data_IF_577627975334
#
_entry.id   IF_577627975334
#
_cell.length_a   1.000
_cell.length_b   1.000
_cell.length_c   1.000
_cell.angle_alpha   90.00
_cell.angle_beta   90.00
_cell.angle_gamma   90.00
#
_symmetry.space_group_name_H-M   'P 1'
#
loop_
_entity.id
_entity.type
_entity.pdbx_description
1 polymer ?
#
# COMPACT_ATOMS: atom_id res chain seq x y z
N UNK A 1 9.23 10.07 10.02
CA UNK A 1 9.78 9.84 8.57
C UNK A 1 10.49 11.26 7.81
N UNK A 2 9.92 12.44 7.76
CA UNK A 2 10.30 13.14 6.73
C UNK A 2 12.04 13.84 7.54
N UNK A 3 11.37 13.93 9.12
CA UNK A 3 13.05 14.22 9.78
C UNK A 3 14.21 12.90 9.73
N UNK A 4 14.03 11.77 9.76
CA UNK A 4 14.90 10.47 9.34
C UNK A 4 15.77 11.12 8.15
N UNK A 5 14.70 11.33 6.87
CA UNK A 5 15.13 11.50 5.97
C UNK A 5 16.03 12.77 5.50
N UNK A 6 15.59 13.86 6.60
CA UNK A 6 16.33 15.04 6.02
C UNK A 6 17.79 14.99 7.21
N UNK A 7 17.91 14.03 8.23
CA UNK A 7 19.12 13.55 8.84
C UNK A 7 20.22 13.14 7.86
N UNK A 8 19.62 12.04 6.77
CA UNK A 8 20.87 11.32 5.59
C UNK A 8 20.39 12.48 4.57
N UNK A 9 19.85 13.28 4.27
CA UNK A 9 19.93 13.90 3.24
C UNK A 9 21.13 15.08 3.25
N UNK A 10 20.82 15.88 4.19
CA UNK A 10 21.91 16.96 4.88
C UNK A 10 23.29 15.45 4.98
N UNK A 11 24.37 15.85 4.46
CA UNK A 11 25.21 15.49 4.59
C UNK A 11 26.07 15.73 5.90
N UNK A 12 25.36 15.68 7.48
CA UNK A 12 25.28 15.41 8.42
C UNK A 12 25.82 14.41 9.10
N UNK A 13 27.06 14.17 8.34
CA UNK A 13 28.36 13.21 9.49
C UNK A 13 28.89 14.33 10.00
N UNK A 14 28.28 14.21 11.12
CA UNK A 14 28.45 15.15 12.41
C UNK A 14 28.27 13.97 13.34
N UNK A 15 29.17 13.57 14.25
CA UNK A 15 29.29 12.56 15.28
C UNK A 15 27.91 12.97 16.26
N UNK A 16 26.90 12.78 16.73
CA UNK A 16 25.91 12.97 17.31
C UNK A 16 26.65 13.72 18.75
N UNK A 17 26.52 15.23 18.61
CA UNK A 17 26.78 15.87 19.97
C UNK A 17 25.61 15.14 20.77
N UNK A 18 25.85 14.33 21.65
CA UNK A 18 25.22 13.95 22.67
C UNK A 18 24.84 15.11 23.77
N UNK A 19 25.64 15.87 23.76
CA UNK A 19 25.02 16.88 25.00
C UNK A 19 23.92 18.32 24.37
N UNK A 20 23.17 17.73 23.89
CA UNK A 20 21.70 18.33 23.03
C UNK A 20 20.54 17.38 22.90
N UNK A 21 20.66 15.80 23.57
CA UNK A 21 19.05 15.25 23.78
C UNK A 21 18.58 15.94 24.93
N UNK A 22 16.99 16.36 24.82
CA UNK A 22 16.01 16.94 25.60
C UNK A 22 16.39 15.52 26.57
N UNK A 23 16.11 16.00 28.18
CA UNK A 23 16.74 14.98 28.93
C UNK A 23 15.40 13.81 28.46
N UNK A 24 15.64 12.54 28.47
CA UNK A 24 14.92 11.73 27.54
C UNK A 24 13.80 11.57 28.60
N UNK A 25 14.44 11.38 30.22
CA UNK A 25 13.79 11.03 31.82
C UNK A 25 12.52 12.42 31.64
N UNK A 26 12.94 13.53 31.33
CA UNK A 26 11.65 14.11 31.29
C UNK A 26 10.39 14.60 30.26
N UNK A 27 10.99 13.85 28.80
CA UNK A 27 10.06 13.76 27.50
C UNK A 27 9.16 12.91 28.17
N UNK A 28 9.98 11.90 28.59
CA UNK A 28 8.82 10.21 29.11
C UNK A 28 7.87 10.62 30.00
N UNK A 29 8.53 11.31 30.70
CA UNK A 29 7.43 11.94 32.48
C UNK A 29 6.27 12.53 31.44
N UNK A 30 6.94 13.35 31.03
CA UNK A 30 5.59 14.37 29.85
C UNK A 30 4.37 13.45 29.34
N UNK A 31 4.84 12.39 28.54
CA UNK A 31 4.14 11.59 27.85
C UNK A 31 3.76 10.89 28.61
N UNK A 32 4.13 9.96 29.64
CA UNK A 32 3.19 9.29 30.56
C UNK A 32 2.35 10.19 31.47
N UNK A 33 2.50 11.35 31.61
CA UNK A 33 1.27 12.24 32.34
C UNK A 33 0.74 12.19 31.50
N UNK A 34 0.69 12.73 30.12
CA UNK A 34 -0.71 13.10 28.95
C UNK A 34 -1.19 11.58 28.83
N UNK A 35 -0.92 10.33 28.92
CA UNK A 35 -1.13 9.35 28.37
C UNK A 35 -2.47 8.91 30.36
N UNK A 36 -1.87 9.02 31.15
CA UNK A 36 -2.53 9.13 32.38
C UNK A 36 -3.85 9.79 32.12
N UNK A 37 -3.90 11.10 32.05
CA UNK A 37 -4.75 12.31 31.81
C UNK A 37 -6.34 11.85 30.90
N UNK A 38 -4.96 11.03 29.33
CA UNK A 38 -6.29 10.74 28.69
C UNK A 38 -6.78 9.64 28.89
N UNK A 39 -6.24 8.90 29.61
CA UNK A 39 -6.94 7.27 30.33
C UNK A 39 -8.18 7.40 31.16
N UNK A 40 -7.65 8.72 32.54
CA UNK A 40 -8.54 9.38 33.24
C UNK A 40 -9.92 10.06 32.79
N UNK A 41 -9.44 10.60 31.96
CA UNK A 41 -10.79 11.14 31.37
C UNK A 41 -11.83 10.16 30.67
N UNK A 42 -10.94 9.47 29.88
CA UNK A 42 -11.51 8.38 28.85
C UNK A 42 -12.21 6.93 30.01
N UNK A 43 -12.15 6.94 30.88
CA UNK A 43 -12.32 6.58 32.29
C UNK A 43 -13.77 6.81 33.18
N UNK A 44 -13.36 8.18 33.01
CA UNK A 44 -14.35 9.15 33.69
C UNK A 44 -15.63 9.52 33.15
N UNK A 45 -15.35 9.25 31.44
CA UNK A 45 -16.27 9.41 30.43
C UNK A 45 -17.19 8.16 29.95
N UNK A 46 -16.54 6.41 30.60
CA UNK A 46 -17.10 5.22 30.73
C UNK A 46 -17.60 5.12 29.36
N UNK A 47 -16.10 5.35 28.39
CA UNK A 47 -15.65 5.36 26.80
C UNK A 47 -15.81 4.07 26.78
N UNK A 48 -16.15 3.08 25.58
CA UNK A 48 -15.51 1.83 24.53
C UNK A 48 -14.05 1.86 24.49
N UNK A 49 -14.02 0.50 25.26
CA UNK A 49 -12.22 0.13 25.00
C UNK A 49 -11.24 1.05 23.49
N UNK A 50 -12.65 0.72 22.38
CA UNK A 50 -11.62 1.44 21.05
C UNK A 50 -11.56 2.61 20.87
N UNK A 51 -12.01 3.37 22.27
CA UNK A 51 -11.41 4.95 22.26
C UNK A 51 -10.19 5.26 23.13
N UNK A 52 -10.06 4.08 23.80
CA UNK A 52 -8.18 3.93 24.61
C UNK A 52 -7.31 4.25 23.40
N UNK A 53 -7.49 2.86 22.70
CA UNK A 53 -6.70 2.67 21.49
C UNK A 53 -5.88 3.69 20.79
N UNK A 54 -7.07 4.51 20.02
CA UNK A 54 -7.63 5.56 19.02
C UNK A 54 -6.85 6.65 19.84
N UNK A 55 -7.14 7.67 21.41
CA UNK A 55 -6.47 8.41 21.88
C UNK A 55 -5.06 8.01 22.03
N UNK A 56 -4.98 7.19 22.82
CA UNK A 56 -3.82 6.58 23.62
C UNK A 56 -2.62 6.36 22.30
N UNK A 57 -3.19 5.42 21.31
CA UNK A 57 -1.41 5.77 20.00
C UNK A 57 -0.57 7.16 19.93
N UNK A 58 -1.57 8.06 19.49
CA UNK A 58 -0.83 9.16 19.38
C UNK A 58 0.41 9.29 20.40
N UNK A 59 0.41 9.25 21.71
CA UNK A 59 1.58 9.48 22.54
C UNK A 59 3.08 9.10 22.31
N UNK A 60 2.83 7.61 22.11
CA UNK A 60 4.34 6.90 22.03
C UNK A 60 4.60 7.59 20.29
N UNK A 61 3.87 8.23 19.84
CA UNK A 61 4.35 8.47 18.27
C UNK A 61 4.83 9.91 18.00
N UNK A 62 4.79 10.32 19.22
CA UNK A 62 4.37 11.98 19.20
C UNK A 62 5.85 12.22 20.36
N UNK A 63 6.20 10.79 21.20
CA UNK A 63 7.53 10.68 22.38
C UNK A 63 8.52 10.47 21.52
N UNK A 64 8.09 9.60 20.20
CA UNK A 64 9.38 9.02 19.56
C UNK A 64 10.07 10.55 18.42
N UNK A 65 8.93 11.50 18.10
CA UNK A 65 8.99 12.39 16.98
C UNK A 65 9.58 13.17 18.21
N UNK A 66 9.35 13.70 19.28
CA UNK A 66 9.76 14.58 20.15
C UNK A 66 11.47 14.23 20.65
N UNK A 67 11.68 12.75 20.96
CA UNK A 67 13.35 12.13 20.95
C UNK A 67 14.23 12.79 20.13
N UNK A 68 13.76 12.62 18.80
CA UNK A 68 14.69 13.08 17.77
C UNK A 68 14.64 14.41 17.55
N UNK A 69 13.87 15.32 18.55
CA UNK A 69 13.66 17.15 17.86
C UNK A 69 14.92 17.20 18.38
N UNK A 70 16.02 16.84 18.13
CA UNK A 70 17.20 17.43 18.25
C UNK A 70 17.92 17.73 16.88
N UNK A 71 17.58 16.35 15.92
CA UNK A 71 18.36 16.54 14.47
C UNK A 71 16.97 17.44 13.74
N UNK A 72 15.69 17.77 14.50
CA UNK A 72 14.93 18.73 13.74
C UNK A 72 15.83 20.43 13.82
N UNK A 73 16.23 20.72 15.42
CA UNK A 73 17.41 21.65 15.67
C UNK A 73 18.34 21.81 14.99
N UNK A 74 18.80 20.68 14.68
CA UNK A 74 19.74 20.58 13.34
C UNK A 74 19.54 20.96 12.39
N UNK A 75 18.79 20.57 11.68
CA UNK A 75 18.20 20.93 10.44
C UNK A 75 18.00 22.28 10.17
N UNK A 76 17.35 23.02 11.19
CA UNK A 76 16.89 24.52 10.99
C UNK A 76 18.13 25.43 11.01
N UNK A 77 19.10 24.44 12.02
CA UNK A 77 20.49 25.20 12.00
C UNK A 77 21.33 25.02 10.49
N UNK A 78 21.18 24.54 10.04
CA UNK A 78 21.78 23.50 8.77
C UNK A 78 21.37 24.20 7.24
N UNK A 79 19.28 24.65 7.77
CA UNK A 79 18.71 25.57 6.90
C UNK A 79 19.62 27.05 5.99
N UNK A 80 20.77 27.67 6.63
CA UNK A 80 20.96 28.94 5.70
C UNK A 80 21.91 27.85 4.56
N UNK A 81 22.39 26.88 4.44
CA UNK A 81 23.18 26.67 3.61
C UNK A 81 22.45 25.36 2.46
N UNK A 82 21.04 25.49 2.82
CA UNK A 82 21.24 24.80 1.60
C UNK A 82 19.82 25.48 0.88
N UNK A 83 20.14 25.30 -0.15
CA UNK A 83 18.71 25.75 -1.52
C UNK A 83 17.72 25.88 -0.96
N UNK A 84 17.20 26.94 0.06
CA UNK A 84 15.74 27.23 0.65
C UNK A 84 15.15 27.31 -0.44
N UNK A 85 14.68 27.65 -1.45
CA UNK A 85 13.89 27.77 -2.73
C UNK A 85 13.32 25.98 -3.16
N UNK A 86 14.16 25.05 -2.93
CA UNK A 86 13.74 24.07 -2.96
C UNK A 86 13.08 23.59 -2.19
N UNK A 87 13.46 23.62 -1.07
CA UNK A 87 13.42 22.88 0.20
C UNK A 87 12.05 23.10 0.83
N UNK A 88 11.79 24.69 0.58
CA UNK A 88 10.44 25.26 -0.03
C UNK A 88 9.35 24.90 -0.51
N UNK A 89 9.64 25.02 -1.48
CA UNK A 89 8.83 23.68 -2.91
C UNK A 89 8.42 22.69 -2.43
N UNK A 90 9.75 22.02 -2.06
CA UNK A 90 9.12 20.54 -1.25
C UNK A 90 8.53 20.29 -0.30
N UNK A 91 8.47 21.52 1.22
CA UNK A 91 7.73 21.48 1.45
C UNK A 91 6.34 21.89 1.24
N UNK A 92 5.66 23.22 0.78
CA UNK A 92 4.29 23.53 -0.03
C UNK A 92 3.60 22.48 -0.48
N UNK A 93 4.98 21.48 -1.41
CA UNK A 93 4.09 20.16 -2.12
C UNK A 93 3.34 19.19 -1.20
N UNK A 94 4.40 19.08 -0.27
CA UNK A 94 3.91 18.20 0.17
C UNK A 94 2.84 18.25 1.43
N UNK A 95 2.40 19.73 1.94
CA UNK A 95 1.73 20.25 2.28
C UNK A 95 0.36 20.41 1.44
N UNK A 96 0.33 20.66 0.54
CA UNK A 96 -0.54 20.57 -0.69
C UNK A 96 -0.91 19.09 -0.60
N UNK A 97 -0.27 18.16 -0.77
CA UNK A 97 -0.91 16.75 -0.96
C UNK A 97 -1.45 16.22 0.37
N UNK A 98 -0.75 16.49 1.38
CA UNK A 98 -1.69 16.45 2.35
C UNK A 98 -2.97 16.51 2.55
N UNK A 99 -3.29 18.12 2.47
CA UNK A 99 -4.90 19.15 2.05
C UNK A 99 -5.31 18.02 1.09
N UNK A 100 -5.18 17.63 -0.21
CA UNK A 100 -5.32 17.10 -0.99
C UNK A 100 -6.17 15.33 -0.50
N UNK A 101 -5.36 15.12 0.38
CA UNK A 101 -5.66 14.06 0.86
C UNK A 101 -6.75 13.93 2.25
N UNK A 102 -6.68 15.31 3.19
CA UNK A 102 -7.71 15.78 3.65
C UNK A 102 -9.04 15.92 3.35
N UNK A 103 -9.12 16.52 2.38
CA UNK A 103 -10.08 16.73 1.65
C UNK A 103 -11.20 15.76 0.62
N UNK A 104 -9.93 14.75 0.79
CA UNK A 104 -10.55 13.38 -0.27
C UNK A 104 -11.07 12.63 1.03
N UNK A 105 -11.18 12.95 2.16
CA UNK A 105 -11.69 12.40 3.02
C UNK A 105 -13.81 13.15 3.23
N UNK A 106 -13.43 14.29 2.74
CA UNK A 106 -14.85 15.02 2.47
C UNK A 106 -15.70 14.27 0.91
N UNK A 107 -14.42 14.87 0.39
CA UNK A 107 -14.99 14.21 -1.24
C UNK A 107 -14.31 13.18 -1.88
N UNK A 108 -14.84 12.01 -2.04
CA UNK A 108 -14.14 10.88 -2.61
C UNK A 108 -13.47 11.42 -4.23
N UNK A 109 -14.05 12.50 -4.78
CA UNK A 109 -13.86 12.78 -6.40
C UNK A 109 -12.11 13.36 -6.56
N UNK A 110 -11.60 13.86 -5.02
CA UNK A 110 -10.36 14.60 -5.25
C UNK A 110 -9.57 13.26 -5.02
N UNK A 111 -9.85 11.97 -5.00
CA UNK A 111 -9.02 10.92 -4.88
C UNK A 111 -8.50 10.89 -6.86
N UNK A 112 -9.52 10.78 -7.57
CA UNK A 112 -9.52 10.97 -8.96
C UNK A 112 -8.71 11.64 -9.54
N UNK A 113 -8.45 13.22 -9.11
CA UNK A 113 -8.09 13.86 -9.31
C UNK A 113 -6.32 13.78 -8.73
N UNK A 114 -6.26 13.46 -7.49
CA UNK A 114 -4.85 13.29 -7.38
C UNK A 114 -4.10 11.61 -8.42
N UNK A 115 -4.85 10.76 -8.31
CA UNK A 115 -4.65 9.75 -9.72
C UNK A 115 -4.82 10.16 -11.00
N UNK A 116 -5.41 10.77 -11.77
CA UNK A 116 -5.37 11.57 -12.42
C UNK A 116 -3.78 12.42 -12.44
N UNK A 117 -3.43 13.33 -11.64
CA UNK A 117 -1.92 13.89 -11.56
C UNK A 117 -0.79 13.15 -11.13
N UNK A 118 -0.95 12.17 -10.83
CA UNK A 118 -0.06 10.90 -10.60
C UNK A 118 0.15 10.45 -11.66
N UNK A 119 -0.52 10.43 -12.88
CA UNK A 119 -1.16 9.13 -14.04
C UNK A 119 0.27 10.38 -14.70
N UNK A 120 -0.06 11.60 -14.67
CA UNK A 120 1.00 12.25 -15.46
C UNK A 120 2.74 12.37 -15.09
N UNK A 121 2.91 11.62 -13.71
CA UNK A 121 4.49 11.65 -13.26
C UNK A 121 5.57 11.33 -14.21
N UNK A 122 5.16 10.20 -15.11
CA UNK A 122 6.19 9.60 -16.41
C UNK A 122 6.46 10.88 -17.34
N UNK A 123 5.30 11.46 -17.60
CA UNK A 123 5.72 12.23 -18.46
C UNK A 123 6.69 13.46 -17.92
N UNK A 124 5.86 14.23 -16.72
CA UNK A 124 7.02 15.13 -15.87
C UNK A 124 8.84 15.15 -16.03
N UNK A 125 8.75 13.90 -15.42
CA UNK A 125 10.16 12.92 -15.39
C UNK A 125 10.83 12.86 -16.57
N UNK A 126 9.99 12.43 -18.02
CA UNK A 126 10.75 12.30 -18.96
C UNK A 126 11.12 10.63 -19.14
N UNK A 127 10.58 9.73 -17.82
CA UNK A 127 10.58 8.29 -18.37
C UNK A 127 10.32 7.68 -19.44
N UNK A 128 8.78 8.50 -19.41
CA UNK A 128 7.76 8.40 -20.97
C UNK A 128 8.84 7.84 -22.08
N UNK A 129 9.93 8.86 -22.23
CA UNK A 129 10.92 8.21 -23.67
C UNK A 129 11.56 7.21 -23.35
N UNK A 130 11.68 6.56 -22.10
CA UNK A 130 12.99 5.77 -21.59
C UNK A 130 12.29 4.34 -21.39
N UNK A 131 11.06 4.37 -21.41
CA UNK A 131 10.33 3.40 -20.83
C UNK A 131 8.99 3.44 -21.28
N UNK A 132 8.44 3.57 -22.78
CA UNK A 132 7.54 3.72 -22.92
C UNK A 132 6.41 2.80 -22.67
N UNK A 133 6.26 1.43 -22.21
CA UNK A 133 5.20 0.84 -21.87
C UNK A 133 4.84 0.55 -20.49
N UNK A 134 6.19 0.41 -19.78
CA UNK A 134 5.59 0.46 -18.36
C UNK A 134 5.02 1.90 -18.04
N UNK A 135 5.43 3.06 -18.29
CA UNK A 135 4.75 4.20 -18.64
C UNK A 135 3.75 4.07 -18.62
N UNK A 136 3.07 3.57 -19.98
CA UNK A 136 1.82 3.51 -20.26
C UNK A 136 1.28 2.64 -19.61
N UNK A 137 2.06 1.91 -18.77
CA UNK A 137 1.30 0.80 -18.17
C UNK A 137 0.26 1.37 -17.12
N UNK A 138 1.36 2.28 -16.30
CA UNK A 138 0.73 3.33 -15.20
C UNK A 138 -0.35 4.36 -15.15
N UNK A 139 0.02 4.87 -16.48
CA UNK A 139 -0.93 5.90 -17.08
C UNK A 139 -2.52 5.50 -16.77
N UNK A 140 -2.68 4.20 -17.72
CA UNK A 140 -3.91 3.30 -17.63
C UNK A 140 -3.67 2.85 -16.72
N UNK A 141 -3.55 2.73 -15.76
CA UNK A 141 -3.68 2.01 -14.44
C UNK A 141 -4.05 2.99 -13.43
N UNK A 142 -3.54 3.74 -13.58
CA UNK A 142 -3.93 5.11 -13.08
C UNK A 142 -5.35 5.54 -13.15
N UNK A 143 -5.32 5.63 -14.98
CA UNK A 143 -7.01 6.21 -14.63
C UNK A 143 -7.96 4.99 -14.78
N UNK A 144 -7.56 3.77 -14.89
CA UNK A 144 -8.67 3.25 -14.51
C UNK A 144 -9.59 3.04 -12.85
N UNK A 145 -8.21 3.17 -12.47
CA UNK A 145 -8.30 3.46 -11.03
C UNK A 145 -8.90 4.76 -10.18
N UNK A 146 -8.71 5.88 -10.99
CA UNK A 146 -9.45 6.83 -10.98
C UNK A 146 -10.67 7.27 -11.23
N UNK A 147 -11.53 6.21 -11.98
CA UNK A 147 -13.07 5.89 -12.32
C UNK A 147 -13.36 5.05 -10.63
N UNK A 148 -13.42 4.69 -10.22
CA UNK A 148 -14.02 4.15 -8.87
C UNK A 148 -13.89 5.12 -7.92
N UNK A 149 -13.46 6.58 -7.48
CA UNK A 149 -13.86 7.06 -6.75
C UNK A 149 -15.28 7.86 -7.28
N UNK A 150 -15.34 8.04 -8.47
CA UNK A 150 -16.68 8.87 -9.02
C UNK A 150 -18.05 7.56 -8.97
N UNK A 151 -17.48 6.73 -8.95
CA UNK A 151 -18.71 5.57 -9.17
C UNK A 151 -19.17 5.69 -7.62
N UNK A 152 -21.02 5.33 -7.89
CA UNK A 152 -22.02 5.15 -6.91
C UNK A 152 -21.25 4.32 -5.26
N UNK A 153 -21.51 4.71 -4.51
CA UNK A 153 -21.28 3.91 -2.97
C UNK A 153 -21.49 2.30 -3.08
N UNK A 154 -20.99 1.92 -2.72
CA UNK A 154 -20.96 0.32 -2.63
C UNK A 154 -22.05 -0.34 -1.92
N UNK A 155 -23.27 -1.02 -2.59
CA UNK A 155 -24.01 -1.74 -1.70
C UNK A 155 -25.64 -1.05 -2.36
N UNK A 156 -25.40 -0.04 -3.47
CA UNK A 156 -26.95 0.50 -4.12
C UNK A 156 -27.82 -0.54 -4.93
N UNK A 157 -26.68 -1.20 -5.61
CA UNK A 157 -27.13 -1.95 -6.42
C UNK A 157 -26.18 -3.11 -6.84
N UNK A 158 -26.98 -4.39 -6.94
CA UNK A 158 -25.77 -5.63 -6.55
C UNK A 158 -25.86 -6.13 -8.32
N UNK A 159 -24.39 -6.12 -9.01
CA UNK A 159 -24.46 -6.55 -10.21
C UNK A 159 -23.38 -7.71 -10.46
N UNK A 160 -23.77 -9.22 -10.16
CA UNK A 160 -22.66 -10.29 -9.86
C UNK A 160 -22.29 -10.15 -11.27
N UNK A 161 -22.88 -9.57 -12.29
CA UNK A 161 -21.80 -10.17 -13.50
C UNK A 161 -20.64 -8.97 -13.34
N UNK A 162 -20.51 -8.36 -12.91
CA UNK A 162 -18.85 -7.34 -12.33
C UNK A 162 -18.17 -8.17 -11.61
N UNK A 163 -18.72 -8.65 -10.79
CA UNK A 163 -17.84 -9.72 -9.49
C UNK A 163 -17.74 -11.15 -10.49
N UNK A 164 -18.36 -11.44 -11.34
CA UNK A 164 -17.95 -12.66 -11.89
C UNK A 164 -16.67 -12.05 -13.52
N UNK A 165 -17.08 -11.08 -13.73
CA UNK A 165 -16.16 -9.73 -14.70
C UNK A 165 -14.49 -10.11 -13.28
N UNK A 166 -14.28 -9.49 -12.63
CA UNK A 166 -13.38 -9.28 -11.55
C UNK A 166 -12.70 -10.62 -11.56
N UNK A 167 -13.31 -11.77 -11.56
CA UNK A 167 -13.14 -12.93 -10.75
C UNK A 167 -11.85 -13.28 -12.41
N UNK A 168 -12.34 -13.47 -13.92
CA UNK A 168 -12.30 -13.52 -14.30
C UNK A 168 -11.00 -12.69 -14.72
N UNK A 169 -10.88 -11.34 -14.69
CA UNK A 169 -9.75 -10.62 -14.70
C UNK A 169 -9.07 -10.97 -13.90
N UNK A 170 -9.28 -11.09 -13.04
CA UNK A 170 -8.01 -11.83 -11.67
C UNK A 170 -7.18 -13.21 -12.40
N UNK A 171 -7.95 -13.93 -12.82
CA UNK A 171 -7.59 -15.49 -13.56
C UNK A 171 -6.22 -14.89 -14.91
N UNK A 172 -7.07 -14.49 -15.82
CA UNK A 172 -6.64 -13.72 -16.92
C UNK A 172 -4.92 -13.08 -16.63
N UNK A 173 -4.89 -12.21 -15.55
CA UNK A 173 -3.75 -11.72 -15.21
C UNK A 173 -2.84 -12.75 -14.60
N UNK A 174 -3.41 -13.52 -13.82
CA UNK A 174 -2.41 -14.42 -12.92
C UNK A 174 -1.97 -15.42 -13.84
N UNK A 175 -2.82 -15.67 -15.02
CA UNK A 175 -2.15 -16.97 -16.06
C UNK A 175 -1.37 -16.21 -17.34
N UNK A 176 -1.30 -14.99 -17.12
CA UNK A 176 -0.56 -14.03 -18.21
C UNK A 176 1.37 -14.23 -16.82
N UNK A 177 0.68 -13.87 -15.44
CA UNK A 177 2.18 -13.82 -14.98
C UNK A 177 2.67 -14.82 -14.74
N UNK A 178 2.18 -15.83 -14.40
CA UNK A 178 2.91 -17.56 -14.55
C UNK A 178 2.90 -17.55 -15.67
N UNK A 179 2.58 -17.65 -17.18
CA UNK A 179 3.22 -17.92 -18.33
C UNK A 179 4.38 -17.22 -18.20
N UNK A 180 4.39 -15.78 -17.81
CA UNK A 180 5.56 -14.99 -18.29
C UNK A 180 7.04 -15.75 -17.20
N UNK A 181 6.21 -15.82 -16.17
CA UNK A 181 7.12 -16.38 -14.97
C UNK A 181 8.02 -17.63 -15.69
N UNK A 182 7.11 -18.58 -16.01
CA UNK A 182 7.67 -19.82 -16.93
C UNK A 182 8.70 -19.69 -17.67
N UNK A 183 8.68 -18.65 -18.84
CA UNK A 183 9.49 -18.23 -19.67
C UNK A 183 10.47 -18.01 -19.05
N UNK A 184 11.07 -17.10 -18.46
CA UNK A 184 11.88 -16.55 -17.32
C UNK A 184 12.53 -17.50 -16.31
N UNK A 185 12.50 -18.02 -15.45
CA UNK A 185 12.74 -18.79 -14.63
C UNK A 185 12.35 -20.05 -14.28
N UNK A 186 12.98 -21.35 -14.31
CA UNK A 186 12.05 -23.08 -13.29
C UNK A 186 11.12 -22.08 -12.33
N UNK A 187 9.90 -22.50 -11.80
CA UNK A 187 9.63 -22.44 -10.21
C UNK A 187 9.85 -23.85 -10.30
N UNK A 188 10.15 -23.98 -8.66
CA UNK A 188 9.98 -25.53 -8.45
C UNK A 188 8.31 -25.89 -8.20
N UNK A 189 8.52 -26.73 -8.39
CA UNK A 189 6.72 -28.07 -8.76
C UNK A 189 5.59 -27.61 -8.25
N UNK A 190 6.31 -27.73 -6.69
CA UNK A 190 4.95 -27.08 -5.16
C UNK A 190 4.92 -25.90 -5.59
N UNK A 191 6.04 -24.70 -5.60
CA UNK A 191 5.14 -23.45 -5.48
C UNK A 191 3.91 -23.61 -6.61
N UNK A 192 4.04 -24.11 -8.00
CA UNK A 192 3.60 -23.79 -9.03
C UNK A 192 2.14 -24.94 -8.61
N UNK A 193 2.42 -25.65 -8.41
CA UNK A 193 0.94 -26.26 -7.64
C UNK A 193 0.08 -25.66 -6.60
N UNK A 194 0.63 -24.83 -5.69
CA UNK A 194 -0.05 -23.83 -4.60
C UNK A 194 -0.52 -22.60 -5.64
N UNK A 195 0.09 -22.25 -6.59
CA UNK A 195 -1.01 -21.00 -7.33
C UNK A 195 -1.59 -21.44 -7.83
N UNK A 196 -1.47 -22.93 -8.81
CA UNK A 196 -2.85 -23.44 -9.46
C UNK A 196 -3.64 -23.62 -8.40
N UNK A 197 -3.73 -24.12 -7.36
CA UNK A 197 -4.91 -24.51 -6.33
C UNK A 197 -5.64 -23.46 -6.07
N UNK A 198 -4.96 -21.82 -5.90
CA UNK A 198 -5.09 -20.55 -5.24
C UNK A 198 -6.24 -20.16 -6.63
N UNK A 199 -5.48 -20.25 -8.13
CA UNK A 199 -6.17 -19.79 -8.94
C UNK A 199 -7.59 -20.50 -9.15
N UNK A 200 -7.94 -21.79 -9.13
CA UNK A 200 -8.87 -22.18 -8.92
C UNK A 200 -9.85 -22.26 -7.51
N UNK A 201 -9.64 -21.91 -6.68
CA UNK A 201 -9.75 -21.05 -5.68
C UNK A 201 -10.78 -19.95 -6.04
N UNK A 202 -9.68 -19.42 -6.75
CA UNK A 202 -10.43 -17.78 -6.98
C UNK A 202 -11.55 -17.95 -7.91
N UNK A 203 -11.76 -18.94 -9.00
CA UNK A 203 -12.47 -19.57 -10.30
C UNK A 203 -13.57 -20.07 -9.37
N UNK A 204 -13.47 -20.63 -8.59
CA UNK A 204 -14.75 -21.01 -7.49
C UNK A 204 -15.20 -19.94 -6.87
N UNK A 205 -14.70 -18.62 -6.37
CA UNK A 205 -15.45 -17.80 -5.71
C UNK A 205 -16.05 -16.87 -6.38
N UNK A 206 -15.13 -16.48 -7.63
CA UNK A 206 -16.37 -15.48 -8.47
C UNK A 206 -17.78 -16.22 -8.92
N UNK A 207 -17.54 -17.49 -8.51
CA UNK A 207 -19.08 -18.07 -9.21
C UNK A 207 -20.08 -18.37 -8.38
N UNK A 208 -19.41 -18.60 -7.03
CA UNK A 208 -20.11 -18.73 -5.19
C UNK A 208 -21.08 -17.43 -5.10
N UNK A 209 -20.99 -16.43 -5.40
CA UNK A 209 -22.06 -14.93 -5.04
C UNK A 209 -23.44 -15.32 -5.89
N UNK A 210 -22.75 -15.51 -7.43
CA UNK A 210 -23.86 -16.05 -8.23
C UNK A 210 -24.83 -17.34 -8.09
N UNK A 211 -24.39 -18.41 -7.34
CA UNK A 211 -25.03 -19.41 -7.18
C UNK A 211 -25.42 -19.13 -6.13
N UNK A 212 -25.61 -18.26 -5.06
CA UNK A 212 -25.94 -17.66 -3.69
C UNK A 212 -27.16 -17.15 -3.92
N UNK A 213 -26.91 -16.01 -4.94
CA UNK A 213 -28.25 -15.02 -5.11
C UNK A 213 -29.42 -15.63 -5.91
N UNK A 214 -28.71 -16.72 -6.84
CA UNK A 214 -29.88 -17.64 -7.44
C UNK A 214 -30.60 -18.62 -6.33
N UNK A 215 -30.04 -18.96 -5.54
CA UNK A 215 -30.94 -19.92 -4.88
C UNK A 215 -31.65 -18.66 -3.01
N UNK A 216 -31.33 -17.93 -3.33
CA UNK A 216 -31.73 -17.10 -2.18
C UNK A 216 -32.91 -16.57 -3.31
N UNK A 217 -33.24 -15.94 -4.45
CA UNK A 217 -34.33 -15.91 -5.36
C UNK A 217 -35.36 -16.98 -5.26
N UNK A 218 -34.59 -18.48 -5.68
CA UNK A 218 -35.37 -19.91 -4.96
C UNK A 218 -36.04 -19.44 -4.01
N UNK A 219 -35.58 -18.98 -2.44
CA UNK A 219 -36.04 -18.75 -1.48
C UNK A 219 -35.61 -20.09 -0.45
N UNK A 220 -34.47 -20.98 -1.45
CA UNK A 220 -34.09 -22.20 -1.03
C UNK A 220 -33.49 -21.86 0.34
N UNK A 221 -32.73 -20.60 0.84
CA UNK A 221 -31.97 -19.84 2.00
C UNK A 221 -30.79 -19.92 1.67
N UNK A 222 -29.52 -20.13 1.73
CA UNK A 222 -28.27 -20.34 1.76
C UNK A 222 -27.74 -21.87 1.52
N UNK A 223 -27.59 -22.08 0.69
CA UNK A 223 -27.01 -23.61 0.07
C UNK A 223 -25.76 -23.91 1.18
N UNK A 224 -25.56 -25.53 2.25
CA UNK A 224 -24.79 -25.72 2.87
C UNK A 224 -23.30 -25.67 2.80
N UNK A 225 -22.88 -25.81 1.10
CA UNK A 225 -21.92 -25.94 0.26
C UNK A 225 -21.33 -24.47 0.13
N UNK A 226 -21.79 -23.78 -0.30
CA UNK A 226 -21.52 -21.99 -0.20
C UNK A 226 -21.09 -22.05 1.06
N UNK A 227 -21.50 -22.01 2.05
CA UNK A 227 -20.94 -22.07 3.62
C UNK A 227 -19.67 -22.39 3.90
N UNK A 228 -19.97 -23.80 3.84
CA UNK A 228 -18.74 -24.32 3.90
C UNK A 228 -16.87 -24.15 2.61
N UNK A 229 -17.59 -23.64 1.53
CA UNK A 229 -16.63 -22.77 0.75
C UNK A 229 -15.93 -21.72 1.27
N UNK A 230 -16.96 -20.79 1.47
CA UNK A 230 -17.33 -19.44 2.27
C UNK A 230 -15.86 -19.45 3.19
N UNK A 231 -16.23 -20.34 4.16
CA UNK A 231 -15.62 -20.08 5.55
C UNK A 231 -14.25 -20.82 5.17
N UNK A 232 -13.72 -22.52 4.36
CA UNK A 232 -12.93 -22.24 3.76
C UNK A 232 -11.66 -21.53 3.27
N UNK A 233 -12.48 -20.56 2.35
CA UNK A 233 -11.77 -19.55 1.92
C UNK A 233 -11.24 -18.56 2.77
N UNK A 234 -12.15 -18.25 3.76
CA UNK A 234 -11.86 -17.11 4.73
C UNK A 234 -10.20 -17.71 4.94
N UNK A 235 -10.31 -18.96 5.92
CA UNK A 235 -9.51 -19.78 6.48
C UNK A 235 -8.32 -19.66 5.84
N UNK A 236 -8.59 -20.53 4.90
CA UNK A 236 -6.77 -20.90 3.41
C UNK A 236 -6.36 -19.25 3.61
N UNK A 237 -7.52 -18.11 3.48
CA UNK A 237 -6.68 -16.64 2.61
C UNK A 237 -5.66 -16.05 3.79
N UNK A 238 -5.52 -16.77 4.60
CA UNK A 238 -4.51 -16.29 6.17
C UNK A 238 -3.19 -17.74 5.87
N UNK A 239 -4.07 -18.99 5.92
CA UNK A 239 -3.01 -19.26 6.02
C UNK A 239 -1.94 -20.00 5.00
N UNK A 240 -2.38 -20.14 3.64
CA UNK A 240 -1.47 -20.39 2.21
C UNK A 240 -0.43 -19.17 1.81
N UNK A 241 -1.05 -17.88 2.15
CA UNK A 241 0.32 -17.13 2.22
C UNK A 241 1.82 -17.12 3.11
N UNK A 242 1.44 -17.48 4.22
CA UNK A 242 2.49 -17.77 5.21
C UNK A 242 3.53 -18.69 4.50
N UNK A 243 2.62 -20.21 4.21
CA UNK A 243 3.68 -21.09 3.48
C UNK A 243 3.88 -20.96 2.29
N UNK A 244 3.98 -19.71 0.99
CA UNK A 244 4.41 -19.30 0.04
C UNK A 244 5.85 -19.23 0.36
N UNK A 245 6.54 -19.01 -1.66
CA UNK A 245 7.78 -18.72 -1.25
C UNK A 245 8.56 -17.77 -0.86
N UNK A 246 9.63 -17.33 -0.37
CA UNK A 246 9.86 -16.74 0.43
C UNK A 246 10.42 -15.13 -0.87
N UNK A 247 10.60 -15.61 -2.08
CA UNK A 247 10.71 -14.71 -3.46
C UNK A 247 9.87 -13.26 -3.50
N UNK A 248 10.46 -12.23 -3.52
CA UNK A 248 9.44 -11.16 -3.21
C UNK A 248 8.13 -11.19 -4.27
N UNK A 249 8.38 -11.15 -5.17
CA UNK A 249 7.35 -11.69 -6.12
C UNK A 249 6.16 -12.40 -6.44
N UNK A 250 6.81 -13.70 -5.94
CA UNK A 250 5.60 -14.88 -5.54
C UNK A 250 5.31 -14.97 -5.09
N UNK A 251 5.68 -14.36 -3.47
CA UNK A 251 4.91 -14.18 -2.29
C UNK A 251 3.90 -13.14 -1.95
N UNK A 252 3.78 -12.09 -2.92
CA UNK A 252 2.88 -10.60 -3.44
C UNK A 252 1.81 -11.27 -4.08
N UNK A 253 2.12 -12.69 -4.67
CA UNK A 253 1.14 -13.01 -5.80
C UNK A 253 0.60 -14.07 -5.18
N UNK A 254 1.09 -14.49 -4.39
CA UNK A 254 0.54 -15.57 -3.16
C UNK A 254 -0.64 -14.63 -2.48
N UNK A 255 -0.23 -13.69 -1.64
CA UNK A 255 -0.75 -13.01 -1.12
C UNK A 255 -2.25 -11.88 -2.23
N UNK A 256 -2.08 -11.88 -2.91
CA UNK A 256 -2.79 -11.17 -3.90
C UNK A 256 -4.01 -12.05 -4.24
N UNK A 257 -3.79 -13.12 -4.84
CA UNK A 257 -4.97 -14.52 -5.09
C UNK A 257 -5.62 -14.99 -4.05
N UNK A 258 -4.94 -15.27 -2.93
CA UNK A 258 -5.74 -15.02 -1.25
C UNK A 258 -6.31 -14.37 -1.08
N UNK A 259 -6.25 -12.80 -0.96
CA UNK A 259 -6.72 -11.69 -0.48
C UNK A 259 -8.16 -11.57 -1.84
N UNK A 260 -7.72 -11.82 -3.00
CA UNK A 260 -8.82 -11.73 -3.88
C UNK A 260 -9.71 -12.97 -3.76
N UNK A 261 -9.69 -13.98 -3.80
CA UNK A 261 -10.97 -14.85 -3.53
C UNK A 261 -11.61 -14.43 -2.49
N UNK A 262 -11.09 -14.06 -1.19
CA UNK A 262 -11.76 -13.64 -0.11
C UNK A 262 -12.89 -12.76 -0.30
N UNK A 263 -12.32 -11.54 -0.98
CA UNK A 263 -12.69 -10.22 -1.79
C UNK A 263 -13.69 -10.35 -2.25
N UNK A 264 -13.75 -11.67 -3.22
CA UNK A 264 -14.59 -11.65 -4.44
C UNK A 264 -15.92 -12.36 -3.73
N UNK A 265 -15.76 -12.87 -2.82
CA UNK A 265 -16.94 -13.94 -1.60
C UNK A 265 -17.95 -12.57 -1.22
N UNK A 266 -17.05 -11.74 -0.70
CA UNK A 266 -17.61 -9.91 0.25
C UNK A 266 -18.25 -9.24 -0.55
N UNK A 267 -17.90 -9.11 -2.05
CA UNK A 267 -18.13 -8.30 -3.35
C UNK A 267 -19.86 -8.59 -3.43
N UNK A 268 -20.60 -7.07 -4.28
CA UNK A 268 -21.65 -7.61 -4.94
C UNK A 268 -21.68 -6.75 -6.26
N UNK A 269 -21.04 -6.30 -6.22
CA UNK A 269 -21.09 -5.19 -7.73
C UNK A 269 -19.68 -4.84 -8.12
N UNK A 270 -19.85 -3.75 -8.49
CA UNK A 270 -18.39 -2.75 -9.23
C UNK A 270 -17.62 -3.16 -8.62
N UNK A 271 -17.14 -2.78 -6.83
CA UNK A 271 -15.94 -2.57 -6.49
C UNK A 271 -15.54 -4.31 -6.46
N UNK A 272 -15.67 -5.40 -6.69
CA UNK A 272 -15.03 -6.05 -7.19
C UNK A 272 -13.93 -6.02 -8.37
N UNK A 273 -14.18 -5.06 -8.83
CA UNK A 273 -13.07 -4.96 -9.97
C UNK A 273 -11.59 -4.19 -9.24
N UNK A 274 -12.06 -3.47 -8.49
CA UNK A 274 -11.06 -2.72 -7.51
C UNK A 274 -9.60 -3.11 -7.24
N UNK A 275 -9.35 -4.36 -6.64
CA UNK A 275 -8.58 -4.90 -6.37
C UNK A 275 -7.83 -5.15 -7.37
N UNK A 276 -7.91 -5.71 -8.42
CA UNK A 276 -6.86 -6.07 -9.60
C UNK A 276 -6.49 -5.17 -10.51
N UNK A 277 -7.16 -4.03 -10.22
CA UNK A 277 -6.80 -2.86 -10.44
C UNK A 277 -5.70 -2.07 -9.88
N UNK A 278 -6.13 -2.12 -8.66
CA UNK A 278 -4.67 -1.53 -7.71
C UNK A 278 -3.88 -2.48 -7.86
N UNK A 279 -3.84 -3.83 -8.26
CA UNK A 279 -2.38 -4.75 -7.90
C UNK A 279 -1.98 -4.88 -8.68
N UNK A 280 -2.33 -4.14 -9.90
CA UNK A 280 -1.64 -3.43 -11.43
C UNK A 280 -0.97 -2.27 -11.52
N UNK A 281 -2.05 -1.49 -10.60
CA UNK A 281 -1.55 -0.15 -10.68
C UNK A 281 0.35 -0.46 -9.33
N UNK A 282 -0.15 -1.14 -8.73
CA UNK A 282 1.55 -1.40 -7.44
C UNK A 282 2.23 -1.85 -8.37
N UNK A 283 1.80 -3.26 -8.82
CA UNK A 283 2.77 -3.92 -9.60
C UNK A 283 3.42 -2.71 -11.06
N UNK A 284 2.70 -1.93 -11.68
CA UNK A 284 3.22 -0.78 -12.52
C UNK A 284 4.18 0.09 -11.85
N UNK A 285 3.90 0.30 -10.45
CA UNK A 285 4.57 1.17 -9.97
C UNK A 285 6.05 0.72 -9.91
N UNK A 286 6.00 -0.30 -8.65
CA UNK A 286 7.64 -1.49 -8.62
C UNK A 286 8.54 -1.33 -9.88
N UNK A 287 7.51 -1.64 -10.99
CA UNK A 287 8.23 -2.18 -12.18
C UNK A 287 9.26 -0.12 -12.60
N UNK A 288 8.54 0.88 -12.88
CA UNK A 288 8.40 1.97 -13.03
C UNK A 288 9.29 2.35 -11.85
N UNK A 289 9.87 2.11 -10.80
CA UNK A 289 10.69 2.70 -9.79
C UNK A 289 12.28 2.25 -9.66
N UNK A 290 11.99 0.46 -10.29
CA UNK A 290 13.30 0.19 -10.97
C UNK A 290 13.71 0.61 -11.75
N UNK A 291 13.12 0.77 -12.65
CA UNK A 291 13.58 1.60 -14.11
C UNK A 291 14.27 3.22 -13.89
N UNK A 292 13.88 3.72 -13.25
CA UNK A 292 13.98 5.31 -12.63
C UNK A 292 15.25 5.18 -11.90
N UNK A 293 15.68 3.72 -10.57
CA UNK A 293 16.38 3.31 -10.79
C UNK A 293 17.81 2.82 -11.37
N UNK A 294 17.35 2.43 -12.64
CA UNK A 294 18.53 2.10 -13.48
C UNK A 294 18.80 3.34 -14.04
N UNK A 295 18.07 3.72 -14.34
CA UNK A 295 18.54 5.59 -15.04
C UNK A 295 18.94 6.26 -14.27
N UNK A 296 19.31 6.46 -13.11
CA UNK A 296 19.92 7.26 -12.28
C UNK A 296 21.46 6.67 -11.86
N UNK A 297 21.77 5.90 -12.69
CA UNK A 297 23.25 5.00 -12.86
C UNK A 297 24.03 4.62 -11.85
N UNK A 298 23.28 3.86 -10.77
CA UNK A 298 23.56 3.12 -9.66
C UNK A 298 23.86 1.99 -10.09
N UNK A 299 25.29 1.67 -10.00
CA UNK A 299 25.81 0.19 -10.81
C UNK A 299 25.30 -0.90 -9.97
N UNK A 300 25.04 -2.17 -10.43
CA UNK A 300 25.32 -3.27 -9.35
C UNK A 300 24.24 -3.58 -8.48
N UNK A 301 22.91 -3.13 -8.66
CA UNK A 301 21.88 -3.86 -7.89
C UNK A 301 21.10 -4.68 -8.78
N UNK A 302 20.67 -6.25 -7.99
CA UNK A 302 20.04 -7.03 -8.45
C UNK A 302 18.75 -6.76 -8.85
N UNK A 303 17.89 -7.22 -9.85
CA UNK A 303 16.65 -6.97 -9.73
C UNK A 303 15.76 -7.37 -8.80
N UNK A 304 14.77 -6.71 -8.40
CA UNK A 304 13.36 -7.38 -7.52
C UNK A 304 13.41 -8.69 -7.25
N UNK A 305 13.09 -9.38 -8.40
CA UNK A 305 13.24 -10.15 -8.99
C UNK A 305 13.87 -11.50 -8.08
N UNK A 306 15.41 -11.22 -8.12
CA UNK A 306 15.90 -12.06 -7.42
C UNK A 306 15.67 -11.71 -5.73
N UNK A 307 15.05 -10.98 -4.85
CA UNK A 307 15.16 -10.82 -3.87
C UNK A 307 14.49 -11.54 -3.21
N UNK A 308 15.40 -12.73 -2.01
CA UNK A 308 14.70 -13.51 -1.46
C UNK A 308 14.80 -13.35 0.16
N UNK A 309 13.60 -13.39 0.83
CA UNK A 309 13.82 -12.47 2.43
C UNK A 309 14.12 -13.93 2.99
N UNK A 310 14.95 -15.06 2.54
CA UNK A 310 15.00 -15.98 3.59
C UNK A 310 16.94 -15.78 3.70
N UNK A 311 17.71 -14.79 2.22
CA UNK A 311 18.77 -14.28 2.63
C UNK A 311 19.08 -13.61 3.34
N UNK A 312 20.11 -13.55 4.27
CA UNK A 312 20.77 -12.46 4.96
C UNK A 312 20.83 -10.92 4.53
N UNK A 313 20.22 -10.01 4.86
CA UNK A 313 19.94 -8.42 4.22
C UNK A 313 21.34 -8.45 5.09
N UNK A 314 22.20 -7.81 3.90
CA UNK A 314 23.50 -7.31 4.17
C UNK A 314 23.21 -5.96 4.65
N UNK A 315 23.15 -5.57 6.30
CA UNK A 315 22.75 -4.18 6.59
C UNK A 315 23.83 -2.61 6.08
N UNK A 316 25.17 -3.52 5.72
CA UNK A 316 26.18 -2.41 5.00
C UNK A 316 25.33 -1.70 3.24
N UNK A 317 24.65 -2.78 2.84
CA UNK A 317 23.94 -2.20 1.67
C UNK A 317 23.05 -1.36 1.61
N UNK A 318 22.62 -0.62 2.88
CA UNK A 318 21.44 0.15 2.95
C UNK A 318 21.91 1.67 2.56
N UNK A 319 21.12 1.92 1.35
CA UNK A 319 21.20 2.86 0.56
C UNK A 319 20.80 4.04 1.70
N UNK A 320 21.30 5.05 1.57
CA UNK A 320 21.18 6.77 1.86
C UNK A 320 19.79 6.95 1.43
N UNK A 321 18.97 7.91 2.20
CA UNK A 321 17.62 7.85 1.45
C UNK A 321 17.79 9.26 0.35
N UNK A 322 16.77 9.25 -0.72
CA UNK A 322 16.98 10.45 -1.78
C UNK A 322 15.60 11.25 -1.65
N UNK A 323 15.33 12.73 -2.15
CA UNK A 323 14.33 13.00 -1.87
C UNK A 323 13.14 12.58 -3.31
N UNK A 324 13.38 11.45 -3.98
CA UNK A 324 13.24 10.68 -4.60
C UNK A 324 12.36 9.48 -3.15
N UNK A 325 12.78 9.48 -2.76
CA UNK A 325 11.78 9.16 -1.46
C UNK A 325 10.87 9.63 -0.39
N UNK A 326 10.62 10.57 -0.39
CA UNK A 326 9.63 11.18 -0.09
C UNK A 326 8.41 11.62 -0.98
N UNK A 327 8.81 11.59 -2.39
CA UNK A 327 7.47 11.31 -3.57
C UNK A 327 7.31 9.79 -3.19
N UNK A 328 7.98 8.57 -2.70
CA UNK A 328 7.61 7.21 -2.90
C UNK A 328 6.58 7.01 -1.41
N UNK A 329 7.24 7.74 -0.68
CA UNK A 329 6.29 7.71 0.57
C UNK A 329 5.25 8.25 0.62
N UNK A 330 4.91 9.42 -0.11
CA UNK A 330 3.67 10.03 -0.58
C UNK A 330 2.33 8.82 -1.39
N UNK A 331 3.34 8.66 -2.45
CA UNK A 331 2.25 7.78 -2.94
C UNK A 331 2.00 6.26 -2.51
N UNK A 332 2.89 5.83 -1.51
CA UNK A 332 2.62 4.88 -0.50
C UNK A 332 0.96 5.32 0.27
N UNK A 333 1.10 6.34 0.50
CA UNK A 333 0.30 6.64 1.72
C UNK A 333 -1.08 7.21 0.88
N UNK A 334 -0.35 7.84 0.02
CA UNK A 334 -2.16 7.98 -1.35
C UNK A 334 -2.68 6.75 -1.73
N UNK A 335 -1.86 6.07 -2.36
CA UNK A 335 -2.30 4.05 -2.41
C UNK A 335 -2.90 3.56 -0.88
N UNK A 336 -2.37 4.00 0.05
CA UNK A 336 -3.48 3.13 1.34
C UNK A 336 -4.66 4.14 1.27
N UNK A 337 -4.83 5.87 0.99
CA UNK A 337 -6.17 5.98 1.13
C UNK A 337 -6.96 5.94 0.10
N UNK A 338 -6.23 5.81 -0.96
CA UNK A 338 -7.41 5.58 -2.30
C UNK A 338 -7.71 3.69 -1.99
N UNK A 339 -6.87 2.53 -1.66
CA UNK A 339 -7.61 1.64 -1.00
C UNK A 339 -8.61 1.69 0.18
N UNK A 340 -8.80 2.34 0.49
CA UNK A 340 -9.34 2.49 2.34
C UNK A 340 -10.76 3.06 1.43
N UNK A 341 -10.87 4.43 0.73
CA UNK A 341 -11.83 5.23 0.14
C UNK A 341 -12.17 4.80 -1.27
N UNK A 342 -11.86 4.41 -2.27
CA UNK A 342 -11.60 4.54 -3.61
C UNK A 342 -13.20 4.00 -3.94
N UNK A 343 -13.12 2.99 -3.01
CA UNK A 343 -14.97 2.25 -3.50
C UNK A 343 -16.00 3.01 -2.68
N UNK A 344 -15.69 3.45 -1.78
CA UNK A 344 -16.93 4.26 -0.75
C UNK A 344 -16.77 3.50 0.85
#
# INVERSE_FOLDING_TARGET
VILIILRTHASLNRRPNLTKQISSRNLMRLSVSVAAVITVFLLLQRSPITYYIYCLLPVPVWYSVLKESGALTDLIRSAPSLPLWKCLSSFVLVAFGIELLVVSFFHRAMLTVGLAVLSLWPLLTGLFSKAKFRSLSWFVACLCLAFFPLMPVVGREADLHLVTCAGLLTLVTSACFLWSSWRRSPLHPSDRWQFFIQMLLVAVCSFVPLLTHSSLLQKRGLPLLNQIISWSTLASSILVPLLSSTRIFYRLFSIFLSLASTYLLLSTGSEALFPPVLSWLMFAWINIEQEALLTQGVPGRQELSTIDFSANIDITKIRQLKLDDIRRSYFFVFFIITAFFGTG
#
